data_IF_501525309462
#
_entry.id   IF_501525309462
#
_cell.length_a   1.000
_cell.length_b   1.000
_cell.length_c   1.000
_cell.angle_alpha   90.00
_cell.angle_beta   90.00
_cell.angle_gamma   90.00
#
_symmetry.space_group_name_H-M   'P 1'
#
loop_
_entity.id
_entity.type
_entity.pdbx_description
1 polymer ?
#
# COMPACT_ATOMS: atom_id res chain seq x y z
N UNK A 1 -1.60 8.38 -11.29
CA UNK A 1 -0.99 9.61 -11.42
C UNK A 1 -1.47 10.58 -12.67
N UNK A 2 -1.55 9.51 -14.11
CA UNK A 2 -1.86 10.81 -14.85
C UNK A 2 -2.51 11.17 -14.69
N UNK A 3 -3.54 10.93 -13.99
CA UNK A 3 -5.40 11.24 -13.67
C UNK A 3 -5.55 12.65 -13.00
N UNK A 4 -4.74 12.58 -12.41
CA UNK A 4 -4.03 13.86 -11.15
C UNK A 4 -4.12 15.13 -12.22
N UNK A 5 -3.27 14.72 -12.95
CA UNK A 5 -2.34 15.68 -13.76
C UNK A 5 -3.02 16.24 -14.90
N UNK A 6 -4.02 15.45 -15.51
CA UNK A 6 -5.30 16.25 -16.20
C UNK A 6 -6.31 16.69 -15.95
N UNK A 7 -6.56 16.23 -14.70
CA UNK A 7 -7.20 17.83 -13.65
C UNK A 7 -6.44 18.73 -13.47
N UNK A 8 -5.55 18.89 -13.30
CA UNK A 8 -4.59 20.20 -13.12
C UNK A 8 -4.59 20.90 -13.78
N UNK A 9 -4.73 20.25 -15.24
CA UNK A 9 -4.44 21.00 -16.57
C UNK A 9 -5.97 21.50 -16.75
N UNK A 10 -6.88 21.23 -16.82
CA UNK A 10 -8.05 21.19 -16.27
C UNK A 10 -8.61 22.80 -15.82
N UNK A 11 -8.67 22.03 -14.40
CA UNK A 11 -8.27 23.64 -13.72
C UNK A 11 -7.77 24.58 -14.07
N UNK A 12 -6.33 24.52 -14.82
CA UNK A 12 -5.90 25.79 -15.00
C UNK A 12 -6.53 26.39 -16.00
N UNK A 13 -6.77 25.43 -17.18
CA UNK A 13 -7.51 25.64 -18.49
C UNK A 13 -9.08 26.43 -18.16
N UNK A 14 -9.25 25.96 -17.23
CA UNK A 14 -11.02 26.47 -16.71
C UNK A 14 -10.38 28.19 -16.08
N UNK A 15 -9.24 28.01 -15.31
CA UNK A 15 -9.12 29.58 -14.39
C UNK A 15 -8.97 30.45 -15.94
N UNK A 16 -8.19 29.92 -16.29
CA UNK A 16 -7.65 31.03 -17.81
C UNK A 16 -8.84 30.97 -18.63
N UNK A 17 -9.47 30.44 -18.99
CA UNK A 17 -10.51 30.47 -19.70
C UNK A 17 -11.55 31.75 -18.70
N UNK A 18 -11.61 31.41 -17.40
CA UNK A 18 -12.41 32.55 -16.80
C UNK A 18 -11.98 33.84 -16.90
N UNK A 19 -11.06 34.13 -16.83
CA UNK A 19 -10.16 35.41 -16.83
C UNK A 19 -9.82 36.07 -18.01
N UNK A 20 -9.80 35.55 -19.27
CA UNK A 20 -9.92 35.42 -20.30
C UNK A 20 -11.39 35.99 -20.92
N UNK A 21 -12.80 35.41 -21.04
CA UNK A 21 -13.89 35.66 -20.83
C UNK A 21 -15.03 36.22 -19.93
N UNK A 22 -14.12 36.43 -18.65
CA UNK A 22 -15.40 37.21 -17.71
C UNK A 22 -16.22 36.28 -17.27
N UNK A 23 -16.44 35.18 -17.94
CA UNK A 23 -18.01 34.19 -17.68
C UNK A 23 -17.50 33.65 -16.21
N UNK A 24 -18.86 33.87 -15.73
CA UNK A 24 -18.82 33.07 -14.08
C UNK A 24 -18.78 31.42 -14.13
N UNK A 25 -19.11 31.42 -15.22
CA UNK A 25 -18.95 29.57 -15.50
C UNK A 25 -18.14 28.82 -15.28
N UNK A 26 -16.95 29.43 -16.14
CA UNK A 26 -15.40 28.72 -16.07
C UNK A 26 -14.92 28.93 -14.70
N UNK A 27 -15.25 30.18 -13.61
CA UNK A 27 -14.98 30.36 -12.25
C UNK A 27 -15.66 29.61 -11.44
N UNK A 28 -16.85 28.74 -11.64
CA UNK A 28 -17.86 27.30 -11.06
C UNK A 28 -17.10 26.55 -11.55
N UNK A 29 -16.20 26.05 -12.31
CA UNK A 29 -16.14 24.71 -13.15
C UNK A 29 -14.26 24.86 -12.12
N UNK A 30 -13.49 25.88 -11.94
CA UNK A 30 -12.80 25.86 -11.41
C UNK A 30 -12.42 25.83 -9.74
N UNK A 31 -13.70 26.18 -9.44
CA UNK A 31 -13.73 26.24 -8.05
C UNK A 31 -14.07 24.65 -7.78
N UNK A 32 -15.43 23.88 -8.67
CA UNK A 32 -15.64 22.61 -8.66
C UNK A 32 -14.45 21.81 -8.50
N UNK A 33 -13.47 21.85 -9.35
CA UNK A 33 -12.07 20.91 -10.16
C UNK A 33 -11.23 20.87 -8.92
N UNK A 34 -11.17 22.61 -7.59
CA UNK A 34 -10.13 22.61 -6.67
C UNK A 34 -10.95 21.81 -5.76
N UNK A 35 -12.18 22.09 -5.25
CA UNK A 35 -12.26 21.37 -3.93
C UNK A 35 -12.72 19.68 -4.57
N UNK A 36 -12.81 19.36 -5.49
CA UNK A 36 -12.31 17.57 -6.10
C UNK A 36 -11.05 17.39 -5.79
N UNK A 37 -9.99 18.23 -6.04
CA UNK A 37 -8.93 17.69 -5.83
C UNK A 37 -8.40 17.61 -4.67
N UNK A 38 -8.64 18.82 -3.72
CA UNK A 38 -8.62 19.27 -2.46
C UNK A 38 -9.61 17.72 -1.41
N UNK A 39 -10.33 17.58 -1.71
CA UNK A 39 -11.00 16.28 -0.94
C UNK A 39 -10.54 15.24 -1.43
N UNK A 40 -9.99 14.85 -2.51
CA UNK A 40 -9.48 13.80 -3.01
C UNK A 40 -8.35 13.40 -1.98
N UNK A 41 -6.95 14.60 -1.95
CA UNK A 41 -5.92 14.72 -1.59
C UNK A 41 -6.17 14.38 0.08
N UNK A 42 -7.30 14.86 0.91
CA UNK A 42 -7.62 14.64 2.14
C UNK A 42 -8.20 13.50 2.27
N UNK A 43 -8.65 12.75 1.69
CA UNK A 43 -9.20 11.71 1.44
C UNK A 43 -8.17 10.43 1.70
N UNK A 44 -7.27 10.89 0.94
CA UNK A 44 -5.90 9.61 0.54
C UNK A 44 -5.28 9.74 2.08
N UNK A 45 -5.25 10.86 2.00
CA UNK A 45 -4.00 10.99 3.18
C UNK A 45 -4.72 11.04 4.74
N UNK A 46 -6.20 10.84 4.87
CA UNK A 46 -6.56 10.39 6.41
C UNK A 46 -6.78 8.76 5.87
N UNK A 47 -6.90 8.18 4.98
CA UNK A 47 -6.75 6.95 4.91
C UNK A 47 -5.60 6.28 5.44
N UNK A 48 -4.45 6.94 5.95
CA UNK A 48 -3.22 6.58 6.89
C UNK A 48 -3.07 7.11 7.95
N UNK A 49 -3.47 7.91 8.19
CA UNK A 49 -4.06 8.55 9.86
C UNK A 49 -4.58 7.32 10.30
N UNK A 50 -3.59 7.23 11.62
CA UNK A 50 -4.20 6.38 12.69
C UNK A 50 -4.17 4.70 12.35
N UNK A 51 -3.73 4.46 11.31
CA UNK A 51 -3.22 3.13 11.16
C UNK A 51 -2.16 2.71 12.19
N UNK A 52 -2.44 1.34 12.60
CA UNK A 52 -1.28 0.47 13.60
C UNK A 52 -0.92 -0.47 12.61
N UNK A 53 0.05 -1.06 11.66
CA UNK A 53 0.60 -2.45 11.69
C UNK A 53 1.44 -3.23 12.44
N UNK A 54 1.27 -4.02 12.83
CA UNK A 54 1.89 -5.60 13.01
C UNK A 54 2.74 -6.01 12.19
N UNK A 55 3.63 -6.63 12.19
CA UNK A 55 4.17 -7.79 11.35
C UNK A 55 4.51 -8.78 12.47
N UNK A 56 4.84 -9.65 12.44
CA UNK A 56 4.87 -11.07 12.78
C UNK A 56 5.32 -12.15 11.87
N UNK A 57 7.28 -12.22 12.30
CA UNK A 57 7.65 -13.04 11.39
C UNK A 57 8.18 -14.31 11.65
N UNK A 58 7.71 -15.64 11.89
CA UNK A 58 8.04 -16.73 12.58
C UNK A 58 9.39 -17.43 12.16
N UNK A 59 9.94 -17.29 11.40
CA UNK A 59 10.87 -17.36 10.53
C UNK A 59 12.09 -16.46 10.30
N UNK A 60 13.29 -16.80 10.47
CA UNK A 60 14.25 -15.88 10.35
C UNK A 60 15.41 -16.81 9.38
N UNK A 61 14.92 -18.27 9.29
CA UNK A 61 15.94 -18.97 8.16
C UNK A 61 15.08 -19.92 7.64
N UNK A 62 15.49 -20.91 6.65
CA UNK A 62 14.26 -21.54 5.57
C UNK A 62 15.15 -22.48 4.79
N UNK A 63 14.74 -23.32 4.08
CA UNK A 63 15.11 -23.98 3.22
C UNK A 63 14.63 -24.12 1.54
N UNK A 64 15.05 -24.30 0.56
CA UNK A 64 14.60 -24.14 -0.68
C UNK A 64 13.73 -24.88 -0.69
N UNK A 65 12.98 -24.83 -1.01
CA UNK A 65 11.41 -25.23 -1.38
C UNK A 65 10.45 -25.46 0.09
N UNK A 66 10.72 -24.54 0.97
CA UNK A 66 10.43 -24.45 2.45
C UNK A 66 9.07 -23.46 1.80
N UNK A 67 8.03 -23.07 2.30
CA UNK A 67 7.31 -21.83 2.61
C UNK A 67 7.63 -21.34 3.88
N UNK A 68 7.55 -19.97 3.59
CA UNK A 68 8.01 -18.93 4.98
C UNK A 68 6.67 -18.42 5.14
N UNK A 69 6.12 -17.97 6.42
CA UNK A 69 4.87 -17.60 6.83
C UNK A 69 5.55 -16.01 7.99
N UNK A 70 4.02 -15.34 7.54
CA UNK A 70 4.14 -13.93 7.71
C UNK A 70 2.74 -13.76 8.44
N UNK A 71 2.98 -13.22 9.39
CA UNK A 71 1.72 -12.84 10.09
C UNK A 71 1.38 -11.36 9.91
N UNK A 72 0.82 -10.73 9.27
CA UNK A 72 0.22 -9.07 9.09
C UNK A 72 -0.98 -8.88 10.11
N UNK A 73 -0.86 -7.69 10.50
CA UNK A 73 -1.93 -7.38 11.19
C UNK A 73 -2.48 -5.62 11.30
N UNK A 74 -3.08 -5.58 10.84
CA UNK A 74 -3.59 -3.60 10.25
C UNK A 74 -4.91 -3.43 11.44
N UNK A 75 -4.53 -2.53 11.90
CA UNK A 75 -5.44 -2.24 13.00
C UNK A 75 -6.13 -0.42 12.77
N UNK A 76 -7.71 -0.33 12.51
CA UNK A 76 -7.81 1.32 12.49
C UNK A 76 -8.24 1.64 13.59
N UNK A 77 -7.29 2.61 14.34
CA UNK A 77 -7.20 3.28 15.68
C UNK A 77 -8.25 4.73 15.58
N UNK A 78 -9.09 5.21 14.10
CA UNK A 78 -9.20 5.95 13.38
C UNK A 78 -10.76 6.04 14.09
N UNK A 79 -11.53 7.01 13.98
CA UNK A 79 -13.41 6.94 14.07
C UNK A 79 -13.78 7.11 12.71
N UNK A 80 -13.36 7.07 11.22
CA UNK A 80 -13.31 7.17 9.80
C UNK A 80 -12.82 5.56 9.34
N UNK A 81 -13.60 5.03 8.69
CA UNK A 81 -14.13 3.70 7.71
C UNK A 81 -12.39 3.98 6.70
N UNK A 82 -11.60 2.97 6.84
CA UNK A 82 -10.69 3.38 5.91
C UNK A 82 -11.11 2.33 4.76
N UNK A 83 -11.19 2.32 3.65
CA UNK A 83 -11.63 2.13 2.41
C UNK A 83 -10.78 2.15 1.38
N UNK A 84 -10.07 0.80 0.47
CA UNK A 84 -9.22 0.90 -0.76
C UNK A 84 -7.70 0.96 -0.01
N UNK A 85 -7.21 0.44 1.50
CA UNK A 85 -5.77 -0.21 1.40
C UNK A 85 -4.99 -1.21 0.72
N UNK A 86 -4.49 -0.85 0.35
CA UNK A 86 -3.64 -2.02 -0.36
C UNK A 86 -2.58 -2.26 0.64
N UNK A 87 -2.36 -3.05 1.05
CA UNK A 87 -0.80 -3.73 1.71
C UNK A 87 -0.09 -4.64 1.31
N UNK A 88 1.40 -4.28 0.79
CA UNK A 88 2.57 -5.11 0.23
C UNK A 88 3.36 -4.83 1.01
N UNK A 89 3.74 -5.93 1.36
CA UNK A 89 5.43 -6.24 1.78
C UNK A 89 6.64 -6.13 0.35
N UNK A 90 7.37 -5.16 1.00
CA UNK A 90 8.79 -5.02 0.05
C UNK A 90 9.95 -6.00 0.62
N UNK A 91 9.45 -7.56 0.75
CA UNK A 91 10.40 -8.25 0.67
C UNK A 91 11.40 -8.61 -0.87
N UNK A 92 12.80 -8.79 -0.66
CA UNK A 92 13.29 -8.97 -1.36
C UNK A 92 13.28 -10.40 -2.28
N UNK A 93 12.01 -11.33 -1.62
CA UNK A 93 12.52 -12.54 -1.94
C UNK A 93 11.35 -12.82 -2.96
N UNK A 94 12.26 -13.94 -3.78
CA UNK A 94 11.59 -14.72 -5.47
C UNK A 94 10.46 -15.15 -5.18
N UNK A 95 9.50 -14.31 -5.61
CA UNK A 95 7.86 -15.02 -5.56
C UNK A 95 7.38 -13.71 -4.30
N UNK A 96 7.78 -13.52 -3.58
CA UNK A 96 7.08 -12.33 -2.61
C UNK A 96 6.26 -12.95 -1.66
N UNK A 97 5.79 -11.90 -1.02
CA UNK A 97 3.90 -12.37 -0.18
C UNK A 97 3.46 -11.38 -1.64
N UNK A 98 2.01 -11.99 -1.19
CA UNK A 98 0.86 -11.74 -1.75
C UNK A 98 0.39 -10.38 -1.21
N UNK A 99 0.29 -9.12 -2.29
CA UNK A 99 -0.82 -7.93 -2.03
C UNK A 99 -2.02 -8.13 -0.93
N UNK A 100 -2.38 -7.87 -0.06
CA UNK A 100 -3.77 -7.74 0.06
C UNK A 100 -4.85 -6.45 -0.16
N UNK A 101 -5.73 -6.68 -0.57
CA UNK A 101 -6.68 -5.40 -0.34
C UNK A 101 -7.60 -5.88 0.42
N UNK A 102 -8.21 -4.56 1.53
CA UNK A 102 -8.79 -4.52 2.73
C UNK A 102 -9.85 -2.94 2.78
N UNK A 103 -10.83 -3.11 3.52
CA UNK A 103 -11.22 -2.24 3.93
C UNK A 103 -12.00 -2.36 5.92
N UNK A 104 -11.39 -1.43 6.08
CA UNK A 104 -11.15 -1.24 7.91
C UNK A 104 -12.01 -0.23 8.43
N UNK A 105 -13.08 -0.79 8.86
CA UNK A 105 -14.04 0.06 9.54
C UNK A 105 -13.44 0.50 11.19
N UNK A 106 -13.68 1.63 11.43
CA UNK A 106 -13.49 2.64 12.74
C UNK A 106 -13.01 1.23 13.73
N UNK A 107 -11.97 1.33 14.19
CA UNK A 107 -11.55 0.82 15.41
C UNK A 107 -11.54 -1.02 15.77
N UNK A 108 -11.94 -1.49 14.32
CA UNK A 108 -11.18 -2.65 13.43
C UNK A 108 -10.03 -2.98 13.60
N UNK A 109 -9.42 -4.87 13.35
CA UNK A 109 -8.25 -5.02 12.71
C UNK A 109 -8.70 -6.31 12.15
N UNK A 110 -7.71 -6.12 10.81
CA UNK A 110 -7.75 -7.67 10.32
C UNK A 110 -6.44 -8.23 10.09
N UNK A 111 -6.54 -9.58 10.15
CA UNK A 111 -5.37 -10.02 10.27
C UNK A 111 -5.08 -11.22 9.20
N UNK A 112 -4.23 -11.35 8.92
CA UNK A 112 -4.00 -12.19 7.58
C UNK A 112 -2.75 -13.14 7.67
N UNK A 113 -2.29 -14.71 7.06
CA UNK A 113 -1.22 -15.09 7.24
C UNK A 113 -0.51 -15.25 5.48
N UNK A 114 0.25 -14.40 5.38
CA UNK A 114 1.06 -14.63 3.79
C UNK A 114 2.02 -15.69 3.80
N UNK A 115 1.97 -16.52 2.82
CA UNK A 115 3.08 -17.66 2.32
C UNK A 115 3.60 -16.63 1.15
N UNK A 116 5.11 -16.98 1.34
CA UNK A 116 6.12 -16.97 0.13
C UNK A 116 6.99 -18.52 0.20
N UNK A 117 6.88 -19.06 -1.15
CA UNK A 117 8.08 -20.13 -0.95
C UNK A 117 9.20 -19.38 -1.28
N UNK A 118 10.58 -19.97 -0.63
CA UNK A 118 11.52 -20.02 -0.23
C UNK A 118 12.47 -20.86 -2.15
N UNK A 119 12.34 -20.03 -3.21
CA UNK A 119 12.67 -20.77 -4.76
C UNK A 119 14.21 -21.07 -4.33
N UNK A 120 14.92 -20.32 -4.02
CA UNK A 120 16.08 -19.82 -4.26
C UNK A 120 17.14 -19.64 -3.11
N UNK A 121 18.57 -19.98 -2.56
CA UNK A 121 19.00 -20.18 -1.72
C UNK A 121 19.67 -18.07 -1.85
N UNK A 122 20.32 -18.37 -0.44
CA UNK A 122 20.83 -17.02 -0.40
C UNK A 122 19.98 -16.11 0.91
N UNK A 123 20.39 -14.78 1.22
CA UNK A 123 20.29 -13.77 2.34
C UNK A 123 19.37 -13.00 1.37
N UNK A 124 18.19 -12.66 2.34
CA UNK A 124 16.71 -12.07 1.15
C UNK A 124 16.90 -11.26 2.87
N UNK A 125 16.55 -10.02 1.85
CA UNK A 125 15.83 -8.69 2.61
C UNK A 125 13.84 -8.70 2.87
N UNK A 126 13.59 -8.66 3.94
CA UNK A 126 12.24 -8.94 4.26
C UNK A 126 12.02 -7.30 4.65
N UNK A 127 11.39 -6.47 4.14
CA UNK A 127 10.91 -5.27 3.93
C UNK A 127 10.02 -4.80 4.83
N UNK A 128 9.98 -2.97 5.31
CA UNK A 128 8.71 -2.81 5.54
C UNK A 128 7.71 -3.50 5.26
N UNK A 129 6.55 -3.44 5.54
CA UNK A 129 5.01 -3.16 4.61
C UNK A 129 4.51 -2.14 4.75
N UNK A 130 4.77 -1.87 3.09
CA UNK A 130 3.89 -0.47 2.54
C UNK A 130 2.15 -0.61 2.66
N UNK A 131 2.09 0.25 3.02
CA UNK A 131 0.14 0.48 3.31
C UNK A 131 -0.09 1.99 2.38
N UNK A 132 -0.47 1.50 1.03
CA UNK A 132 -1.27 2.34 -0.12
C UNK A 132 -2.79 2.91 0.25
N UNK A 133 -3.04 4.50 0.35
CA UNK A 133 -4.33 4.25 0.23
C UNK A 133 -4.70 5.28 -0.65
N UNK A 134 -5.92 4.73 -1.46
CA UNK A 134 -6.34 5.65 -2.72
C UNK A 134 -7.75 6.12 -2.52
N UNK A 135 -7.92 7.54 -3.04
CA UNK A 135 -8.79 8.24 -3.27
C UNK A 135 -10.24 7.76 -4.08
N UNK A 136 -11.01 7.73 -3.79
CA UNK A 136 -12.05 6.68 -4.50
C UNK A 136 -12.73 7.37 -6.07
N UNK A 137 -11.64 8.32 -6.36
CA UNK A 137 -11.45 8.74 -8.00
C UNK A 137 -10.44 8.62 -8.33
N UNK A 138 -9.33 7.75 -7.75
CA UNK A 138 -8.08 7.32 -8.21
C UNK A 138 -7.22 8.62 -8.30
N UNK A 139 -7.28 9.81 -8.01
CA UNK A 139 -6.22 10.75 -8.14
C UNK A 139 -4.79 11.19 -7.69
N UNK A 140 -5.07 10.62 -6.26
CA UNK A 140 -3.95 9.97 -5.25
C UNK A 140 -3.99 9.04 -4.61
N UNK A 141 -2.98 9.00 -4.68
CA UNK A 141 -2.46 7.48 -4.43
C UNK A 141 -1.17 8.04 -3.20
N UNK A 142 -1.29 7.56 -2.10
CA UNK A 142 -0.36 7.88 -0.76
C UNK A 142 0.21 6.55 -0.20
N UNK A 143 1.83 6.53 -0.22
CA UNK A 143 1.85 5.11 0.48
C UNK A 143 2.90 5.39 2.03
N UNK A 144 2.65 4.62 2.94
CA UNK A 144 3.60 4.19 4.00
C UNK A 144 4.03 3.42 4.47
N UNK A 145 5.19 3.84 5.22
CA UNK A 145 5.83 1.90 5.37
C UNK A 145 5.82 1.98 6.93
N UNK A 146 5.82 0.85 7.12
CA UNK A 146 5.04 0.12 8.45
C UNK A 146 6.36 -0.77 8.48
N UNK A 147 6.51 -1.00 10.25
CA UNK A 147 7.27 -2.18 10.58
C UNK A 147 8.96 -1.94 10.08
N UNK A 148 9.95 -3.38 11.01
CA UNK A 148 11.31 -3.31 10.90
C UNK A 148 11.46 -3.91 9.22
N UNK A 149 12.56 -3.63 9.15
CA UNK A 149 13.31 -4.62 7.80
C UNK A 149 14.11 -5.59 8.80
N UNK A 150 13.79 -6.78 8.30
CA UNK A 150 14.49 -8.27 8.62
C UNK A 150 15.45 -8.71 7.41
N UNK A 151 15.78 -10.01 7.84
CA UNK A 151 16.50 -10.62 7.23
C UNK A 151 16.13 -11.84 7.19
N UNK A 152 16.41 -12.84 5.80
CA UNK A 152 15.93 -14.29 5.94
C UNK A 152 16.55 -14.89 5.19
N UNK A 153 17.58 -15.97 5.86
CA UNK A 153 18.61 -16.51 5.49
C UNK A 153 17.89 -17.74 4.78
N UNK A 154 18.02 -18.10 3.66
CA UNK A 154 17.75 -19.11 2.35
C UNK A 154 18.56 -20.38 2.94
N UNK A 155 18.44 -21.45 2.83
CA UNK A 155 19.59 -22.30 2.97
C UNK A 155 19.16 -23.29 1.73
N UNK A 156 20.04 -24.22 1.31
CA UNK A 156 20.16 -25.43 -0.43
C UNK A 156 18.97 -26.02 0.78
N UNK A 157 18.36 -27.05 -0.22
CA UNK A 157 17.90 -28.34 0.11
C UNK A 157 18.63 -29.13 0.40
N UNK A 158 18.72 -29.78 1.90
CA UNK A 158 19.34 -31.20 2.41
C UNK A 158 18.89 -32.42 1.61
N UNK A 159 19.57 -32.72 0.77
CA UNK A 159 19.25 -34.58 0.66
C UNK A 159 19.76 -35.54 1.62
N UNK A 160 18.37 -36.46 2.20
CA UNK A 160 19.15 -37.42 2.73
C UNK A 160 19.99 -38.31 1.73
N UNK A 161 21.33 -38.72 2.32
CA UNK A 161 21.82 -39.83 1.57
C UNK A 161 21.33 -40.99 1.87
N UNK A 162 21.06 -41.75 1.17
CA UNK A 162 20.77 -43.65 1.80
C UNK A 162 21.85 -44.04 2.36
N UNK A 163 22.26 -44.28 3.73
CA UNK A 163 23.05 -44.86 4.16
C UNK A 163 23.77 -45.83 3.13
N UNK A 164 24.77 -46.20 3.71
CA UNK A 164 25.64 -46.77 2.96
C UNK A 164 25.96 -48.55 3.96
#
# INVERSE_FOLDING_TARGET
MKRGRFLLVLLFLSLAMALASGSGLYLQLAYFLLITLVLSGLWAWVGLLWLQVRVERRAWHSQVGQSVEESSTVENRGRMTKGWLEVQDQADLPGGFSPAALTLPPGSSHSWVSRAECRQRGLFSLGPVDVASEDPFGLFRLRRSFGPTGQLLVYPATVDLPQF
#
